data_IF_350604227348
#
_entry.id   IF_350604227348
#
_cell.length_a   1.000
_cell.length_b   1.000
_cell.length_c   1.000
_cell.angle_alpha   90.00
_cell.angle_beta   90.00
_cell.angle_gamma   90.00
#
_symmetry.space_group_name_H-M   'P 1'
#
loop_
_entity.id
_entity.type
_entity.pdbx_description
1 polymer ?
#
# COMPACT_ATOMS: atom_id res chain seq x y z
N UNK A 1 -21.89 36.32 -13.60
CA UNK A 1 -22.16 35.81 -12.04
C UNK A 1 -21.39 34.59 -12.04
N UNK A 2 -19.96 34.18 -11.39
CA UNK A 2 -19.52 32.75 -11.69
C UNK A 2 -19.97 32.29 -10.10
N UNK A 3 -20.70 31.92 -9.92
CA UNK A 3 -21.54 31.07 -8.79
C UNK A 3 -20.64 30.19 -8.21
N UNK A 4 -19.84 29.93 -6.96
CA UNK A 4 -19.16 29.77 -6.28
C UNK A 4 -19.38 28.09 -5.67
N UNK A 5 -19.04 26.78 -6.40
CA UNK A 5 -19.81 26.20 -6.73
C UNK A 5 -19.03 25.28 -5.14
N UNK A 6 -19.94 25.17 -3.96
CA UNK A 6 -19.84 24.42 -2.74
C UNK A 6 -18.53 23.15 -2.73
N UNK A 7 -17.38 23.05 -2.02
CA UNK A 7 -16.80 21.86 -1.93
C UNK A 7 -17.03 20.44 -1.83
N UNK A 8 -18.55 20.99 -0.95
CA UNK A 8 -19.88 19.57 -0.61
C UNK A 8 -20.48 19.13 -2.15
N UNK A 9 -20.47 20.16 -3.00
CA UNK A 9 -21.28 19.70 -4.23
C UNK A 9 -20.25 19.14 -5.18
N UNK A 10 -19.08 19.43 -5.09
CA UNK A 10 -17.63 18.88 -5.91
C UNK A 10 -17.60 17.50 -5.60
N UNK A 11 -18.28 16.74 -3.93
CA UNK A 11 -17.63 15.46 -3.79
C UNK A 11 -16.08 16.02 -3.05
N UNK A 12 -15.28 16.81 -2.93
CA UNK A 12 -14.35 16.86 -2.09
C UNK A 12 -14.05 16.30 -0.93
N UNK A 13 -15.18 16.48 0.31
CA UNK A 13 -15.17 16.20 1.54
C UNK A 13 -14.78 14.47 1.18
N UNK A 14 -15.97 13.80 0.96
CA UNK A 14 -16.12 12.36 0.94
C UNK A 14 -14.45 11.97 0.30
N UNK A 15 -14.26 12.69 -0.49
CA UNK A 15 -12.50 11.71 -1.51
C UNK A 15 -11.53 12.54 -0.49
N UNK A 16 -11.48 13.39 -0.11
CA UNK A 16 -10.58 13.58 1.50
C UNK A 16 -10.31 12.56 2.24
N UNK A 17 -12.00 12.29 2.68
CA UNK A 17 -11.94 11.20 3.62
C UNK A 17 -11.28 9.81 2.99
N UNK A 18 -11.82 9.50 1.85
CA UNK A 18 -11.02 8.56 1.65
C UNK A 18 -9.69 8.49 1.19
N UNK A 19 -9.24 9.29 1.04
CA UNK A 19 -7.31 9.55 0.93
C UNK A 19 -6.86 9.49 2.04
N UNK A 20 -7.80 10.28 3.10
CA UNK A 20 -6.83 9.88 4.28
C UNK A 20 -6.86 8.95 4.88
N UNK A 21 -7.87 7.93 4.45
CA UNK A 21 -7.75 6.08 5.41
C UNK A 21 -7.21 5.79 4.38
N UNK A 22 -6.95 6.02 2.82
CA UNK A 22 -5.98 4.88 2.11
C UNK A 22 -4.94 5.27 2.46
N UNK A 23 -4.08 6.65 3.33
CA UNK A 23 -2.90 6.91 3.53
C UNK A 23 -2.86 6.40 4.48
N UNK A 24 -3.26 6.02 5.71
CA UNK A 24 -3.33 5.17 6.69
C UNK A 24 -3.24 3.75 7.13
N UNK A 25 -3.79 3.44 5.69
CA UNK A 25 -3.68 2.25 5.24
C UNK A 25 -2.06 1.83 4.98
N UNK A 26 -1.97 2.64 4.00
CA UNK A 26 -0.18 2.62 3.30
C UNK A 26 0.65 2.83 4.14
N UNK A 27 0.24 3.36 5.39
CA UNK A 27 1.34 3.70 6.44
C UNK A 27 1.93 2.52 7.37
N UNK A 28 0.32 1.80 7.89
CA UNK A 28 0.58 0.79 8.27
C UNK A 28 1.13 0.06 7.51
N UNK A 29 1.11 -0.53 5.99
CA UNK A 29 1.61 -1.29 5.62
C UNK A 29 3.24 -1.32 5.53
N UNK A 30 3.61 0.39 5.39
CA UNK A 30 5.08 0.24 5.22
C UNK A 30 5.53 -0.01 6.59
N UNK A 31 4.71 0.06 7.91
CA UNK A 31 5.24 -0.41 9.37
C UNK A 31 5.60 -1.71 9.16
N UNK A 32 4.61 -2.72 8.50
CA UNK A 32 4.24 -3.92 8.48
C UNK A 32 5.69 -4.16 7.41
N UNK A 33 6.10 -3.60 6.51
CA UNK A 33 7.31 -4.09 5.74
C UNK A 33 7.93 -3.71 6.66
N UNK A 34 8.94 -2.41 7.37
CA UNK A 34 9.71 -2.36 7.79
C UNK A 34 9.99 -3.44 9.25
N UNK A 35 9.01 -4.11 9.93
CA UNK A 35 9.01 -5.27 10.83
C UNK A 35 10.20 -6.81 10.03
N UNK A 36 9.40 -6.92 8.87
CA UNK A 36 9.85 -8.10 8.23
C UNK A 36 11.10 -7.94 7.90
N UNK A 37 11.70 -6.60 7.24
CA UNK A 37 13.17 -6.75 7.27
C UNK A 37 14.08 -6.75 8.11
N UNK A 38 13.54 -6.23 9.54
CA UNK A 38 14.14 -6.31 10.49
C UNK A 38 14.33 -7.75 11.51
N UNK A 39 12.92 -8.74 10.98
CA UNK A 39 12.82 -9.92 11.46
C UNK A 39 13.58 -10.84 10.22
N UNK A 40 14.06 -10.20 8.98
CA UNK A 40 15.40 -10.81 8.30
C UNK A 40 16.47 -10.40 8.41
N UNK A 41 16.90 -9.27 8.66
CA UNK A 41 18.02 -9.00 9.19
C UNK A 41 18.35 -9.87 10.33
N UNK A 42 17.39 -9.55 11.35
CA UNK A 42 18.17 -10.78 13.18
C UNK A 42 18.34 -11.85 12.48
N UNK A 43 17.34 -12.69 11.28
CA UNK A 43 17.84 -14.33 11.08
C UNK A 43 19.08 -14.69 10.94
N UNK A 44 19.27 -13.70 9.95
CA UNK A 44 20.99 -13.84 9.43
C UNK A 44 21.98 -14.01 10.90
N UNK A 45 21.77 -13.60 11.87
CA UNK A 45 22.91 -13.70 13.22
C UNK A 45 22.42 -15.08 14.01
N UNK A 46 21.23 -15.74 13.45
CA UNK A 46 20.73 -16.73 14.27
C UNK A 46 21.26 -17.76 13.93
N UNK A 47 22.01 -18.37 15.04
CA UNK A 47 22.59 -19.89 14.52
C UNK A 47 21.70 -21.09 15.32
N UNK A 48 21.23 -20.59 16.31
CA UNK A 48 20.29 -21.77 17.16
C UNK A 48 19.10 -22.55 16.39
N UNK A 49 19.18 -23.61 16.11
CA UNK A 49 18.12 -24.30 15.63
C UNK A 49 16.86 -23.75 15.92
N UNK A 50 16.40 -23.52 17.19
CA UNK A 50 15.10 -23.55 17.87
C UNK A 50 14.31 -22.47 17.59
N UNK A 51 15.85 -21.42 17.68
CA UNK A 51 15.61 -20.09 17.28
C UNK A 51 15.16 -19.55 15.95
N UNK A 52 16.26 -20.20 14.93
CA UNK A 52 16.13 -20.19 13.30
C UNK A 52 14.51 -20.51 12.94
N UNK A 53 14.08 -21.04 13.74
CA UNK A 53 12.40 -21.60 13.50
C UNK A 53 11.54 -20.85 14.04
N UNK A 54 11.95 -20.28 15.12
CA UNK A 54 10.98 -19.29 15.27
C UNK A 54 10.71 -17.65 14.61
N UNK A 55 11.81 -17.44 14.20
CA UNK A 55 11.89 -16.03 13.66
C UNK A 55 11.67 -16.57 11.89
N UNK A 56 11.70 -17.87 11.66
CA UNK A 56 10.97 -18.05 10.48
C UNK A 56 9.42 -18.12 10.39
N UNK A 57 9.30 -18.49 11.47
CA UNK A 57 7.36 -18.50 11.69
C UNK A 57 6.74 -17.45 11.94
N UNK A 58 7.48 -16.51 12.37
CA UNK A 58 7.22 -14.62 12.76
C UNK A 58 7.42 -13.91 11.06
N UNK A 59 8.77 -14.37 10.17
CA UNK A 59 8.54 -14.19 9.02
C UNK A 59 7.32 -14.36 7.83
N UNK A 60 6.99 -15.45 8.01
CA UNK A 60 5.55 -16.26 7.73
C UNK A 60 4.54 -15.45 8.24
N UNK A 61 4.64 -15.14 9.22
CA UNK A 61 3.27 -14.37 9.53
C UNK A 61 3.30 -12.77 9.18
N UNK A 62 4.22 -12.15 9.24
CA UNK A 62 4.66 -10.83 8.63
C UNK A 62 4.07 -10.89 7.23
N UNK A 63 5.09 -12.15 6.50
CA UNK A 63 4.24 -11.95 5.19
C UNK A 63 2.95 -11.75 4.48
N UNK A 64 2.60 -12.56 5.57
CA UNK A 64 0.98 -12.81 5.30
C UNK A 64 0.34 -11.40 5.55
N UNK A 65 0.79 -10.83 6.72
CA UNK A 65 0.00 -9.70 7.19
C UNK A 65 0.57 -8.10 6.34
N UNK A 66 1.22 -8.24 5.88
CA UNK A 66 1.62 -7.43 4.76
C UNK A 66 0.97 -7.60 3.56
N UNK A 67 0.84 -8.89 2.72
CA UNK A 67 0.12 -9.21 1.59
C UNK A 67 -1.32 -9.43 2.07
N UNK A 68 -2.06 -9.16 3.08
CA UNK A 68 -3.57 -8.64 3.75
C UNK A 68 -3.99 -7.51 3.32
N UNK A 69 -2.94 -6.59 4.06
CA UNK A 69 -2.41 -5.18 4.17
C UNK A 69 -2.49 -4.22 2.69
N UNK A 70 -1.59 -5.17 1.82
CA UNK A 70 -1.90 -4.70 0.21
C UNK A 70 -2.96 -4.95 -0.57
N UNK A 71 -3.02 -5.97 -0.51
CA UNK A 71 -4.99 -6.17 -0.97
C UNK A 71 -5.73 -5.24 -0.34
N UNK A 72 -5.61 -4.88 0.76
CA UNK A 72 -6.93 -3.90 0.96
C UNK A 72 -6.31 -2.43 0.44
N UNK A 73 -5.46 -2.12 0.83
CA UNK A 73 -4.80 -0.80 0.21
C UNK A 73 -5.32 -1.09 -1.45
N UNK A 74 -4.79 -1.85 -2.15
CA UNK A 74 -5.30 -1.79 -3.97
C UNK A 74 -6.76 -1.63 -4.21
N UNK A 75 -7.41 -2.47 -2.89
CA UNK A 75 -9.13 -2.72 -3.44
C UNK A 75 -9.34 -1.22 -3.06
N UNK A 76 -9.01 -0.22 -2.04
CA UNK A 76 -9.33 1.13 -2.25
C UNK A 76 -8.60 1.72 -3.11
N UNK A 77 -7.65 1.97 -3.44
CA UNK A 77 -7.12 2.62 -4.47
C UNK A 77 -8.06 2.51 -6.13
N UNK A 78 -8.57 1.27 -6.59
CA UNK A 78 -9.22 1.27 -7.52
C UNK A 78 -10.80 1.61 -7.18
N UNK A 79 -11.47 1.64 -5.98
CA UNK A 79 -12.62 2.38 -5.95
C UNK A 79 -12.45 3.48 -6.48
N UNK A 80 -11.39 4.23 -5.32
CA UNK A 80 -11.23 5.65 -5.35
C UNK A 80 -11.46 6.26 -6.71
N UNK A 81 -9.88 5.42 -7.74
CA UNK A 81 -10.03 5.57 -9.27
C UNK A 81 -11.28 5.39 -9.74
N UNK A 82 -12.52 4.32 -9.41
CA UNK A 82 -13.61 4.49 -9.86
C UNK A 82 -14.79 5.67 -9.67
N UNK A 83 -14.63 5.63 -8.11
CA UNK A 83 -15.35 7.24 -8.34
C UNK A 83 -14.85 8.42 -8.59
N UNK A 84 -13.59 8.70 -8.98
CA UNK A 84 -12.88 9.70 -9.79
C UNK A 84 -13.36 9.66 -11.32
N UNK A 85 -13.65 8.78 -11.70
CA UNK A 85 -14.15 8.59 -13.38
C UNK A 85 -15.65 8.71 -13.09
N UNK A 86 -16.40 8.46 -12.14
CA UNK A 86 -17.75 8.37 -12.01
C UNK A 86 -18.22 10.51 -11.59
N UNK A 87 -16.88 11.08 -10.82
CA UNK A 87 -17.13 12.20 -10.59
C UNK A 87 -17.34 13.05 -11.87
N UNK A 88 -16.75 12.77 -13.24
CA UNK A 88 -16.51 13.30 -14.60
C UNK A 88 -18.31 13.45 -15.13
N UNK A 89 -19.05 12.80 -14.48
CA UNK A 89 -20.67 13.06 -14.65
C UNK A 89 -21.41 14.15 -14.10
N UNK A 90 -20.51 15.21 -13.38
CA UNK A 90 -20.83 15.85 -12.41
C UNK A 90 -20.80 17.04 -13.57
N UNK A 91 -21.68 18.12 -13.23
CA UNK A 91 -21.46 19.40 -13.69
C UNK A 91 -20.54 20.15 -12.80
N UNK A 92 -19.38 20.71 -13.71
CA UNK A 92 -18.37 21.69 -13.07
C UNK A 92 -17.35 20.45 -12.84
N UNK A 93 -17.25 18.80 -12.89
CA UNK A 93 -16.36 18.02 -12.10
C UNK A 93 -15.65 17.66 -13.87
N UNK A 94 -16.16 17.62 -14.81
CA UNK A 94 -15.60 17.15 -16.47
C UNK A 94 -14.33 16.68 -16.24
N UNK A 95 -13.96 15.80 -17.20
CA UNK A 95 -12.33 15.50 -17.74
C UNK A 95 -11.55 16.94 -17.78
N UNK A 96 -10.54 17.05 -16.95
CA UNK A 96 -9.78 18.09 -17.34
C UNK A 96 -9.87 19.39 -16.43
N UNK A 97 -11.29 19.44 -15.49
CA UNK A 97 -11.14 20.40 -14.70
C UNK A 97 -10.11 20.45 -13.81
N UNK A 98 -9.91 21.80 -12.42
CA UNK A 98 -9.13 22.05 -11.70
C UNK A 98 -9.66 20.47 -10.61
N UNK A 99 -10.62 20.25 -10.55
CA UNK A 99 -11.31 19.22 -9.50
C UNK A 99 -10.80 18.19 -9.80
N UNK A 100 -11.11 17.68 -11.19
CA UNK A 100 -10.85 16.29 -11.96
C UNK A 100 -9.22 16.20 -11.94
N UNK A 101 -8.35 16.92 -12.28
CA UNK A 101 -6.74 16.89 -12.14
C UNK A 101 -6.24 16.97 -10.82
N UNK A 102 -6.91 17.54 -9.89
CA UNK A 102 -6.31 17.81 -8.08
C UNK A 102 -6.75 16.23 -7.48
N UNK A 103 -7.85 15.55 -8.05
CA UNK A 103 -8.17 14.30 -7.40
C UNK A 103 -7.66 13.25 -8.21
N UNK A 104 -7.03 13.44 -9.54
CA UNK A 104 -6.45 11.97 -10.32
C UNK A 104 -4.64 12.25 -9.78
N UNK A 105 -4.58 13.80 -9.26
CA UNK A 105 -2.97 14.21 -9.48
C UNK A 105 -2.64 13.50 -7.34
N UNK A 106 -3.46 13.43 -6.84
CA UNK A 106 -3.54 12.74 -5.41
C UNK A 106 -3.21 11.06 -5.47
N UNK A 107 -4.72 10.54 -6.62
CA UNK A 107 -4.63 9.27 -6.48
C UNK A 107 -3.56 8.49 -7.38
N UNK A 108 -3.04 9.50 -8.45
CA UNK A 108 -2.01 8.67 -8.36
C UNK A 108 -0.49 8.62 -7.67
N UNK A 109 -0.17 9.37 -7.17
CA UNK A 109 0.89 9.96 -6.34
C UNK A 109 0.54 8.90 -5.27
N UNK A 110 -0.85 8.17 -4.75
CA UNK A 110 -0.71 7.32 -3.81
C UNK A 110 -0.59 5.98 -4.63
N UNK A 111 -1.03 5.46 -5.57
CA UNK A 111 -0.94 4.62 -6.34
C UNK A 111 0.68 4.14 -6.63
N UNK A 112 1.63 5.30 -6.90
CA UNK A 112 3.04 5.20 -7.04
C UNK A 112 3.78 4.69 -5.63
N UNK A 113 3.57 5.75 -4.40
CA UNK A 113 3.59 5.27 -3.56
C UNK A 113 3.62 3.63 -2.90
N UNK A 114 2.23 3.17 -3.06
CA UNK A 114 2.00 1.81 -3.06
C UNK A 114 2.45 1.10 -3.74
N UNK A 115 2.85 1.52 -4.92
CA UNK A 115 3.60 0.35 -5.98
C UNK A 115 5.07 0.25 -5.47
N UNK A 116 5.79 1.38 -5.27
CA UNK A 116 7.07 1.11 -4.88
C UNK A 116 7.19 0.71 -3.35
N UNK A 117 6.61 0.48 -2.65
CA UNK A 117 6.27 -0.15 -1.24
C UNK A 117 6.06 -1.80 -1.74
N UNK A 118 5.17 -1.63 -2.95
CA UNK A 118 5.15 -3.32 -3.34
C UNK A 118 5.79 -4.04 -3.98
N UNK A 119 7.17 -3.76 -4.83
CA UNK A 119 8.17 -3.66 -5.18
C UNK A 119 9.14 -4.05 -4.00
N UNK A 120 9.45 -3.47 -3.31
CA UNK A 120 10.23 -3.71 -2.27
C UNK A 120 9.68 -5.00 -1.52
N UNK A 121 8.74 -5.41 -0.76
CA UNK A 121 7.74 -6.11 -0.67
C UNK A 121 8.16 -7.45 -1.17
N UNK A 122 8.13 -7.61 -2.53
CA UNK A 122 8.20 -8.56 -3.53
C UNK A 122 10.09 -8.50 -3.60
N UNK A 123 11.03 -7.79 -3.57
CA UNK A 123 12.11 -7.85 -3.77
C UNK A 123 12.71 -8.55 -2.11
N UNK A 124 12.45 -8.03 -0.94
CA UNK A 124 12.22 -8.71 0.47
C UNK A 124 12.00 -9.73 0.71
N UNK A 125 10.47 -10.62 -0.18
CA UNK A 125 10.06 -11.69 0.08
C UNK A 125 10.87 -13.20 -0.76
N UNK A 126 11.50 -12.33 -2.19
CA UNK A 126 11.84 -13.53 -2.78
C UNK A 126 13.53 -13.56 -2.26
N UNK A 127 13.88 -12.20 -1.42
CA UNK A 127 15.01 -12.81 -1.01
C UNK A 127 15.20 -13.66 0.46
N UNK A 128 14.26 -13.29 1.10
CA UNK A 128 13.78 -14.67 1.94
C UNK A 128 13.59 -15.90 1.70
N UNK A 129 12.91 -16.20 0.65
CA UNK A 129 12.71 -17.09 -0.23
C UNK A 129 13.86 -18.36 -0.53
N UNK A 130 14.76 -17.39 -1.52
CA UNK A 130 16.35 -17.37 -1.75
C UNK A 130 17.31 -18.21 -0.59
N UNK A 131 17.12 -17.34 0.46
CA UNK A 131 18.15 -17.52 1.80
C UNK A 131 17.62 -19.07 2.34
N UNK A 132 16.49 -19.52 2.20
CA UNK A 132 15.91 -20.36 3.00
C UNK A 132 15.95 -21.70 1.91
N UNK A 133 15.80 -21.52 0.42
CA UNK A 133 16.23 -22.84 -0.20
C UNK A 133 18.09 -22.99 0.09
N UNK A 134 18.94 -22.15 0.05
CA UNK A 134 20.63 -22.21 -0.14
C UNK A 134 20.27 -22.80 1.45
N UNK A 135 19.76 -22.96 2.59
CA UNK A 135 20.17 -23.54 4.37
C UNK A 135 19.65 -24.26 4.40
N UNK A 136 18.46 -24.80 2.96
CA UNK A 136 17.86 -26.18 2.97
C UNK A 136 19.02 -27.13 1.95
N UNK A 137 19.28 -26.61 1.25
CA UNK A 137 19.87 -27.21 0.01
C UNK A 137 21.24 -27.93 0.46
N UNK A 138 21.88 -26.96 1.26
CA UNK A 138 23.38 -27.13 2.50
C UNK A 138 22.95 -27.92 3.72
N UNK A 139 21.90 -28.40 4.21
CA UNK A 139 21.82 -28.93 5.59
C UNK A 139 21.63 -30.67 5.19
#
# INVERSE_FOLDING_TARGET
>A
MGSRVPNSDLGLDSFNKQIQDVEKQVDKLAGLLVKLKDANEDSKSVTKASSMKAIRKQMEKDIDEVGKAARNVKVKIKAINKDNLANRQKRSCGKGTAVDRSRMNITNALAKKFKELMIEFQTLRQGIDDEYREVVEKG
#
